data_IF_247354181096
#
_entry.id   IF_247354181096
#
_cell.length_a   1.000
_cell.length_b   1.000
_cell.length_c   1.000
_cell.angle_alpha   90.00
_cell.angle_beta   90.00
_cell.angle_gamma   90.00
#
_symmetry.space_group_name_H-M   'P 1'
#
loop_
_entity.id
_entity.type
_entity.pdbx_description
1 polymer ?
#
# COMPACT_ATOMS: atom_id res chain seq x y z
N UNK A 1 -10.94 -49.64 -25.37
CA UNK A 1 -9.89 -48.17 -25.56
C UNK A 1 -11.02 -47.09 -26.43
N UNK A 2 -11.11 -45.54 -25.52
CA UNK A 2 -11.05 -44.79 -25.81
C UNK A 2 -10.84 -43.81 -24.53
N UNK A 3 -10.10 -42.75 -24.79
CA UNK A 3 -9.37 -41.77 -23.77
C UNK A 3 -10.28 -40.69 -23.86
N UNK A 4 -10.60 -39.83 -22.42
CA UNK A 4 -10.75 -38.37 -22.41
C UNK A 4 -10.46 -37.95 -20.65
N UNK A 5 -9.89 -36.96 -20.22
CA UNK A 5 -9.19 -36.41 -20.69
C UNK A 5 -8.75 -35.29 -19.61
N UNK A 6 -7.80 -35.59 -19.48
CA UNK A 6 -7.24 -34.38 -18.18
C UNK A 6 -6.80 -32.73 -17.96
N UNK A 7 -8.39 -32.48 -17.69
CA UNK A 7 -8.11 -31.32 -17.62
C UNK A 7 -7.84 -30.83 -16.16
N UNK A 8 -6.33 -30.41 -16.53
CA UNK A 8 -5.54 -29.39 -14.79
C UNK A 8 -6.00 -28.77 -14.84
N UNK A 9 -6.91 -28.71 -13.72
CA UNK A 9 -8.01 -27.99 -13.13
C UNK A 9 -6.61 -26.41 -12.29
N UNK A 10 -6.60 -25.59 -12.82
CA UNK A 10 -5.40 -24.35 -12.17
C UNK A 10 -6.24 -24.00 -10.82
N UNK A 11 -5.68 -24.47 -9.90
CA UNK A 11 -5.87 -23.78 -8.75
C UNK A 11 -6.24 -22.42 -8.21
N UNK A 12 -6.97 -22.05 -8.41
CA UNK A 12 -7.84 -20.43 -8.27
C UNK A 12 -7.26 -20.13 -7.15
N UNK A 13 -5.77 -19.63 -7.19
CA UNK A 13 -5.68 -18.64 -5.97
C UNK A 13 -6.51 -17.84 -4.93
N UNK A 14 -6.89 -18.36 -3.55
CA UNK A 14 -7.56 -17.60 -2.93
C UNK A 14 -6.95 -17.04 -1.54
N UNK A 15 -7.38 -16.19 -1.05
CA UNK A 15 -6.92 -15.43 0.56
C UNK A 15 -7.48 -16.04 1.21
N UNK A 16 -6.45 -16.83 2.54
CA UNK A 16 -6.20 -17.38 3.96
C UNK A 16 -6.02 -18.92 3.35
N UNK A 17 -6.64 -19.30 4.74
CA UNK A 17 -6.16 -20.73 5.16
C UNK A 17 -7.50 -21.64 5.02
N UNK A 18 -8.50 -21.41 4.67
CA UNK A 18 -9.81 -22.12 3.93
C UNK A 18 -10.18 -21.42 3.33
N UNK A 19 -10.94 -22.39 2.16
CA UNK A 19 -11.83 -22.10 0.96
C UNK A 19 -12.85 -20.88 1.57
N UNK A 20 -13.05 -19.89 0.14
CA UNK A 20 -14.00 -19.06 0.66
C UNK A 20 -15.60 -19.19 0.93
N UNK A 21 -16.29 -18.27 1.25
CA UNK A 21 -17.28 -18.84 1.88
C UNK A 21 -18.22 -18.80 0.67
N UNK A 22 -18.52 -17.95 0.09
CA UNK A 22 -18.69 -17.50 -1.22
C UNK A 22 -18.05 -16.95 -2.73
N UNK A 23 -18.04 -17.43 -3.69
CA UNK A 23 -17.34 -16.35 -4.93
C UNK A 23 -18.53 -15.29 -5.89
N UNK A 24 -19.86 -15.21 -5.42
CA UNK A 24 -20.92 -14.54 -6.16
C UNK A 24 -20.29 -13.39 -5.63
N UNK A 25 -20.45 -12.47 -7.50
CA UNK A 25 -19.89 -11.32 -7.59
C UNK A 25 -21.03 -10.59 -6.97
N UNK A 26 -21.16 -8.97 -6.52
CA UNK A 26 -21.83 -7.72 -6.60
C UNK A 26 -22.84 -7.80 -7.51
N UNK A 27 -24.39 -7.55 -7.63
CA UNK A 27 -25.39 -7.05 -8.44
C UNK A 27 -25.46 -5.25 -8.10
N UNK A 28 -25.80 -4.84 -9.10
CA UNK A 28 -26.27 -3.82 -9.55
C UNK A 28 -27.01 -3.11 -8.41
N UNK A 29 -28.03 -3.45 -7.08
CA UNK A 29 -28.00 -2.76 -6.72
C UNK A 29 -27.15 -2.84 -4.78
N UNK A 30 -26.16 -4.15 -4.64
CA UNK A 30 -24.65 -3.67 -4.33
C UNK A 30 -24.04 -2.23 -4.55
N UNK A 31 -23.97 -2.20 -5.86
CA UNK A 31 -23.35 -1.15 -6.39
C UNK A 31 -23.72 0.01 -5.88
N UNK A 32 -25.04 0.14 -6.43
CA UNK A 32 -25.75 1.72 -5.69
C UNK A 32 -25.77 1.54 -3.97
N UNK A 33 -25.76 0.48 -3.14
CA UNK A 33 -25.60 0.82 -1.54
C UNK A 33 -24.38 1.03 -1.30
N UNK A 34 -23.07 0.60 -2.08
CA UNK A 34 -21.98 0.78 -1.86
C UNK A 34 -22.24 2.49 -1.94
N UNK A 35 -22.42 3.18 -2.93
CA UNK A 35 -22.12 4.21 -3.28
C UNK A 35 -22.96 5.48 -2.33
N UNK A 36 -24.08 5.08 -1.80
CA UNK A 36 -24.61 5.51 -0.71
C UNK A 36 -24.15 5.45 0.51
N UNK A 37 -23.13 4.54 0.82
CA UNK A 37 -22.18 4.33 2.00
C UNK A 37 -21.40 5.59 1.85
N UNK A 38 -20.61 5.59 0.58
CA UNK A 38 -19.30 6.44 0.33
C UNK A 38 -20.13 8.44 0.65
N UNK A 39 -21.18 8.01 0.36
CA UNK A 39 -21.64 9.50 0.53
C UNK A 39 -22.19 9.79 1.78
N UNK A 40 -22.50 9.00 2.41
CA UNK A 40 -22.87 8.72 3.62
C UNK A 40 -21.81 9.08 4.88
N UNK A 41 -20.26 8.40 4.45
CA UNK A 41 -19.77 8.54 4.84
C UNK A 41 -18.37 9.93 4.80
N UNK A 42 -19.05 11.32 3.90
CA UNK A 42 -18.59 12.19 3.49
C UNK A 42 -18.58 13.43 4.50
N UNK A 43 -19.19 13.36 5.12
CA UNK A 43 -19.90 14.91 6.38
C UNK A 43 -18.75 14.38 7.82
N UNK A 44 -18.66 13.23 7.89
CA UNK A 44 -17.91 12.43 8.84
C UNK A 44 -16.83 13.06 8.89
N UNK A 45 -15.68 13.41 7.50
CA UNK A 45 -14.44 14.03 7.45
C UNK A 45 -13.44 12.78 7.21
N UNK A 46 -14.10 11.55 7.17
CA UNK A 46 -13.59 10.37 6.88
C UNK A 46 -12.28 10.02 5.96
N UNK A 47 -12.67 10.93 4.45
CA UNK A 47 -11.94 10.69 3.53
C UNK A 47 -11.34 12.00 3.43
N UNK A 48 -9.34 12.39 3.38
CA UNK A 48 -8.72 12.94 3.44
C UNK A 48 -9.10 13.76 2.56
N UNK A 49 -8.47 15.23 2.55
CA UNK A 49 -8.71 15.96 0.80
C UNK A 49 -6.86 15.82 0.08
N UNK A 50 -7.61 16.12 -1.05
CA UNK A 50 -6.45 15.66 -2.31
C UNK A 50 -5.11 16.26 -1.97
N UNK A 51 -5.54 18.04 -1.68
CA UNK A 51 -4.52 18.89 -1.40
C UNK A 51 -3.48 18.40 0.07
N UNK A 52 -4.39 17.99 1.27
CA UNK A 52 -3.52 17.38 2.67
C UNK A 52 -2.88 16.08 2.22
N UNK A 53 -3.47 14.94 1.00
CA UNK A 53 -2.52 14.21 0.71
C UNK A 53 -1.52 14.67 0.21
N UNK A 54 -1.51 15.39 -1.01
CA UNK A 54 -0.03 16.08 -1.45
C UNK A 54 0.90 16.67 -0.47
N UNK A 55 0.38 17.04 0.47
CA UNK A 55 1.31 17.99 1.20
C UNK A 55 1.82 16.80 2.16
N UNK A 56 1.19 15.80 2.77
CA UNK A 56 1.74 14.65 3.33
C UNK A 56 2.82 13.92 2.70
N UNK A 57 2.95 13.50 0.94
CA UNK A 57 3.54 12.61 0.42
C UNK A 57 4.86 14.04 -0.02
N UNK A 58 4.74 15.06 -0.01
CA UNK A 58 6.24 16.05 -0.42
C UNK A 58 6.43 16.14 1.23
N UNK A 59 6.25 16.33 2.31
CA UNK A 59 6.47 15.98 3.66
C UNK A 59 7.28 14.72 3.38
N UNK A 60 6.94 13.42 3.47
CA UNK A 60 7.71 12.35 3.29
C UNK A 60 8.78 12.69 2.17
N UNK A 61 9.03 12.24 1.43
CA UNK A 61 9.73 13.09 0.44
C UNK A 61 10.90 13.69 0.87
N UNK A 62 10.67 14.74 1.71
CA UNK A 62 11.58 15.85 2.43
C UNK A 62 12.44 14.78 3.93
N UNK A 63 11.10 14.24 4.60
CA UNK A 63 12.10 13.11 5.27
C UNK A 63 12.85 12.04 4.82
N UNK A 64 12.71 11.59 3.93
CA UNK A 64 13.32 10.59 3.07
C UNK A 64 14.21 10.95 3.20
N UNK A 65 14.58 12.31 2.35
CA UNK A 65 15.73 13.11 1.93
C UNK A 65 16.97 12.93 3.56
N UNK A 66 16.30 13.74 4.30
CA UNK A 66 17.03 13.71 5.46
C UNK A 66 17.42 12.80 6.23
N UNK A 67 16.69 11.48 6.15
CA UNK A 67 17.28 10.16 6.62
C UNK A 67 18.48 9.89 5.46
N UNK A 68 18.26 10.42 4.09
CA UNK A 68 19.77 9.77 3.72
C UNK A 68 20.84 10.96 3.80
N UNK A 69 20.54 11.84 4.33
CA UNK A 69 21.45 12.79 4.57
C UNK A 69 22.55 12.63 6.09
N UNK A 70 21.22 12.08 6.86
CA UNK A 70 22.13 11.65 8.06
C UNK A 70 22.93 10.40 7.70
N UNK A 71 21.92 9.58 7.41
CA UNK A 71 23.12 8.05 7.07
C UNK A 71 24.30 8.56 6.27
N UNK A 72 24.42 9.48 5.35
CA UNK A 72 25.68 10.26 4.83
C UNK A 72 26.87 10.28 5.65
N UNK A 73 25.87 11.81 6.40
CA UNK A 73 27.29 12.13 7.56
C UNK A 73 27.45 11.32 8.27
N UNK A 74 26.81 10.11 8.95
CA UNK A 74 27.29 9.43 10.23
C UNK A 74 28.60 8.00 8.86
N UNK A 75 28.14 7.89 7.74
CA UNK A 75 29.34 6.69 7.06
C UNK A 75 30.32 8.07 7.29
N UNK A 76 29.91 9.16 6.90
CA UNK A 76 31.41 9.81 6.86
C UNK A 76 32.30 10.17 8.07
N UNK A 77 31.52 10.42 9.20
CA UNK A 77 32.16 10.32 10.65
C UNK A 77 32.72 8.67 10.57
N UNK A 78 32.12 7.79 9.89
CA UNK A 78 33.09 6.61 10.85
C UNK A 78 34.15 5.85 9.88
N UNK A 79 34.35 7.05 8.86
CA UNK A 79 35.48 6.68 8.29
C UNK A 79 35.74 5.64 7.11
N UNK A 80 34.55 5.68 6.73
CA UNK A 80 34.05 4.45 5.31
C UNK A 80 34.84 5.26 4.17
N UNK A 81 34.76 3.93 3.29
CA UNK A 81 35.68 4.53 1.88
C UNK A 81 34.39 5.38 0.96
N UNK A 82 34.71 5.98 0.42
CA UNK A 82 33.92 7.01 -0.39
C UNK A 82 32.87 6.08 -1.71
N UNK A 83 33.29 5.15 -1.93
CA UNK A 83 32.78 4.00 -2.28
C UNK A 83 31.50 3.45 -1.95
N UNK A 84 31.64 3.24 -0.79
CA UNK A 84 30.54 2.91 0.60
C UNK A 84 29.57 3.71 0.77
N UNK A 85 30.31 5.65 1.21
CA UNK A 85 29.58 6.30 1.08
C UNK A 85 28.39 7.30 0.18
N UNK A 86 29.41 6.61 -1.09
CA UNK A 86 27.83 6.72 -2.18
C UNK A 86 27.13 6.40 -2.47
N UNK A 87 26.60 4.90 -1.96
CA UNK A 87 26.18 4.02 -2.07
C UNK A 87 25.46 3.01 -0.36
N UNK A 88 25.31 3.95 0.37
CA UNK A 88 25.15 3.56 1.48
C UNK A 88 23.53 3.78 1.72
N UNK A 89 22.71 4.42 0.76
CA UNK A 89 21.62 4.29 0.46
C UNK A 89 20.55 5.08 1.73
N UNK A 90 19.74 4.33 2.31
CA UNK A 90 18.65 4.37 3.10
C UNK A 90 17.19 5.20 2.92
N UNK A 91 16.50 5.16 3.56
CA UNK A 91 14.78 4.68 3.27
C UNK A 91 13.91 4.38 4.08
N UNK A 92 12.71 5.90 3.92
CA UNK A 92 11.71 5.86 5.20
C UNK A 92 10.77 4.71 4.70
N UNK A 93 9.98 3.96 5.34
CA UNK A 93 8.57 3.29 5.12
C UNK A 93 7.41 3.69 5.97
N UNK A 94 6.69 4.23 5.09
CA UNK A 94 5.35 3.96 6.18
C UNK A 94 4.48 3.24 6.26
N UNK A 95 3.85 2.53 7.63
CA UNK A 95 3.06 1.66 7.74
C UNK A 95 1.77 1.95 8.63
N UNK A 96 0.83 1.30 9.31
CA UNK A 96 -0.40 1.69 9.73
C UNK A 96 -1.61 2.43 8.56
N UNK A 97 -2.54 3.01 9.50
CA UNK A 97 -3.28 3.44 8.69
C UNK A 97 -2.94 4.04 7.41
N UNK A 98 -2.68 5.53 7.64
CA UNK A 98 -1.36 5.84 6.58
C UNK A 98 -1.04 5.21 4.98
N UNK A 99 -0.52 3.99 5.71
CA UNK A 99 0.14 3.11 4.49
C UNK A 99 -1.39 2.37 3.48
N UNK A 100 -2.05 2.10 4.36
CA UNK A 100 -3.45 1.71 4.27
C UNK A 100 -4.68 2.23 3.28
N UNK A 101 -4.01 3.52 3.50
CA UNK A 101 -5.46 4.65 2.95
C UNK A 101 -6.16 4.90 3.43
N UNK A 102 -6.43 4.66 4.70
CA UNK A 102 -7.97 4.47 5.52
C UNK A 102 -7.30 5.42 6.97
N UNK A 103 -6.37 6.56 6.61
CA UNK A 103 -6.19 7.84 7.62
C UNK A 103 -8.01 8.86 7.64
N UNK A 104 -7.80 9.24 8.71
CA UNK A 104 -8.67 10.69 8.28
C UNK A 104 -7.72 11.37 8.51
N UNK A 105 -8.62 12.91 7.90
CA UNK A 105 -7.78 14.18 8.41
C UNK A 105 -7.17 14.37 9.81
#
# INVERSE_FOLDING_TARGET
VTTQGSQTQQLQKHYGITSPISLAAPKEFDCMLTQKLIETLKPYGVFEEEEELQRRILILGKLNNLVKEWIREISESKNLPQSVIENVGGKIFTFGSYRLGVHTK
#
